data_IF_005128666924
#
_entry.id   IF_005128666924
#
_cell.length_a   1.000
_cell.length_b   1.000
_cell.length_c   1.000
_cell.angle_alpha   90.00
_cell.angle_beta   90.00
_cell.angle_gamma   90.00
#
_symmetry.space_group_name_H-M   'P 1'
#
loop_
_entity.id
_entity.type
_entity.pdbx_description
1 polymer ?
#
# COMPACT_ATOMS: atom_id res chain seq x y z
N UNK A 1 4.69 12.98 -26.86
CA UNK A 1 4.32 12.58 -25.33
C UNK A 1 5.18 13.39 -24.64
N UNK A 2 4.10 13.67 -23.44
CA UNK A 2 4.50 14.00 -22.52
C UNK A 2 4.96 12.84 -21.13
N UNK A 3 6.10 13.04 -21.19
CA UNK A 3 6.61 12.15 -19.42
C UNK A 3 6.27 12.40 -18.37
N UNK A 4 5.08 11.50 -17.70
CA UNK A 4 4.85 11.93 -16.60
C UNK A 4 5.84 11.37 -15.54
N UNK A 5 6.01 12.70 -14.84
CA UNK A 5 7.31 12.11 -13.63
C UNK A 5 6.44 12.26 -12.30
N UNK A 6 7.09 12.12 -11.39
CA UNK A 6 6.68 13.17 -9.73
C UNK A 6 7.48 12.40 -8.79
N UNK A 7 7.68 12.97 -7.73
CA UNK A 7 8.52 12.92 -6.48
C UNK A 7 7.82 12.25 -5.52
N UNK A 8 7.34 10.85 -4.85
CA UNK A 8 6.86 11.05 -3.97
C UNK A 8 7.93 10.90 -2.90
N UNK A 9 7.17 12.36 -1.92
CA UNK A 9 7.63 12.78 -0.94
C UNK A 9 8.49 11.68 0.26
N UNK A 10 9.16 11.66 0.41
CA UNK A 10 10.30 10.83 1.98
C UNK A 10 9.23 10.61 3.14
N UNK A 11 8.35 9.50 3.23
CA UNK A 11 7.46 9.41 4.49
C UNK A 11 8.74 8.93 5.02
N UNK A 12 9.70 8.82 6.44
CA UNK A 12 10.34 7.93 6.56
C UNK A 12 10.65 6.74 6.88
N UNK A 13 9.84 5.99 6.83
CA UNK A 13 9.33 4.16 6.75
C UNK A 13 9.54 4.28 5.31
N UNK A 14 9.38 5.07 4.29
CA UNK A 14 9.48 4.33 2.57
C UNK A 14 11.50 4.09 2.64
N UNK A 15 12.51 4.34 3.38
CA UNK A 15 13.28 4.64 3.05
C UNK A 15 14.21 3.46 3.91
N UNK A 16 13.29 2.30 4.31
CA UNK A 16 13.90 1.05 4.75
C UNK A 16 12.67 -0.27 4.98
N UNK A 17 11.80 -0.04 4.08
CA UNK A 17 10.49 -1.19 4.12
C UNK A 17 10.57 -1.95 2.56
N UNK A 18 9.85 -2.75 2.29
CA UNK A 18 9.39 -3.26 1.00
C UNK A 18 8.15 -2.48 0.42
N UNK A 19 8.50 -2.22 -0.78
CA UNK A 19 7.49 -1.33 -1.53
C UNK A 19 7.01 -2.09 -2.48
N UNK A 20 5.68 -1.97 -2.74
CA UNK A 20 5.05 -2.93 -4.06
C UNK A 20 4.30 -1.83 -4.83
N UNK A 21 4.43 -1.56 -5.91
CA UNK A 21 4.03 -0.46 -6.80
C UNK A 21 3.23 -1.49 -8.10
N UNK A 22 1.66 -1.53 -8.23
CA UNK A 22 1.02 -1.70 -9.29
C UNK A 22 0.44 -0.75 -9.87
N UNK A 23 0.00 -0.70 -11.48
CA UNK A 23 -1.27 -0.07 -11.90
C UNK A 23 -2.46 -0.84 -11.86
N UNK A 24 -3.37 -0.27 -11.09
CA UNK A 24 -4.96 -1.16 -11.10
C UNK A 24 -6.14 0.31 -11.99
N UNK A 25 -6.37 -0.27 -13.01
CA UNK A 25 -6.80 0.16 -14.48
C UNK A 25 -5.83 1.51 -14.79
N UNK A 26 -6.38 2.92 -14.53
CA UNK A 26 -5.45 4.25 -14.63
C UNK A 26 -4.66 4.50 -13.41
N UNK A 27 -4.82 3.83 -12.12
CA UNK A 27 -4.17 4.35 -11.01
C UNK A 27 -3.34 3.57 -10.93
N UNK A 28 -2.05 4.66 -10.30
CA UNK A 28 -0.96 3.70 -9.59
C UNK A 28 -0.87 3.96 -8.40
N UNK A 29 -1.04 2.24 -7.58
CA UNK A 29 -1.05 1.93 -6.39
C UNK A 29 0.18 1.38 -6.05
N UNK A 30 0.73 2.25 -4.96
CA UNK A 30 1.76 1.71 -3.81
C UNK A 30 1.83 1.91 -1.96
N UNK A 31 1.69 0.45 -1.49
CA UNK A 31 1.93 -0.07 -0.56
C UNK A 31 3.51 0.10 0.09
N UNK A 32 3.44 0.11 1.22
CA UNK A 32 4.99 0.44 1.85
C UNK A 32 4.72 0.26 3.91
N UNK A 33 5.34 -0.63 4.10
CA UNK A 33 5.30 -0.62 5.52
C UNK A 33 6.21 0.92 5.82
N UNK A 34 5.07 1.66 6.70
CA UNK A 34 5.59 2.86 7.83
C UNK A 34 6.23 2.79 8.99
N UNK A 35 6.02 4.23 9.62
CA UNK A 35 6.56 4.09 10.88
C UNK A 35 5.85 3.53 12.08
N UNK A 36 6.71 2.54 12.62
CA UNK A 36 6.32 2.24 13.97
C UNK A 36 5.88 3.60 14.99
N UNK A 37 4.71 3.60 15.71
CA UNK A 37 3.98 4.26 16.31
C UNK A 37 2.79 5.08 15.73
N UNK A 38 2.69 5.03 14.43
CA UNK A 38 1.21 5.49 13.74
C UNK A 38 0.18 5.04 13.30
N UNK A 39 0.49 3.25 13.70
CA UNK A 39 -0.36 2.40 13.61
C UNK A 39 -1.46 1.71 14.27
N UNK A 40 -1.98 0.81 14.30
CA UNK A 40 -2.84 0.28 15.67
C UNK A 40 -1.78 -0.30 16.57
N UNK A 41 -0.74 -0.79 16.31
CA UNK A 41 0.46 -1.15 17.03
C UNK A 41 1.52 -0.29 17.54
N UNK A 42 1.44 0.48 18.25
CA UNK A 42 2.54 1.04 18.60
C UNK A 42 4.09 0.75 18.76
N UNK A 43 4.16 -0.81 18.77
CA UNK A 43 5.74 -1.38 18.35
C UNK A 43 5.75 -2.01 17.10
N UNK A 44 4.90 -1.85 16.12
CA UNK A 44 5.02 -2.59 14.94
C UNK A 44 4.88 -1.29 14.06
N UNK A 45 5.58 -1.67 12.81
CA UNK A 45 5.30 -0.86 11.66
C UNK A 45 3.86 -0.93 11.38
N UNK A 46 3.14 -0.12 10.19
CA UNK A 46 1.72 -0.11 9.36
C UNK A 46 1.41 -0.58 7.99
N UNK A 47 0.69 -0.57 7.71
CA UNK A 47 0.91 -1.04 6.30
C UNK A 47 0.25 0.49 5.35
N UNK A 48 0.60 1.10 4.74
CA UNK A 48 0.35 2.55 3.99
C UNK A 48 0.04 2.22 2.45
N UNK A 49 -1.31 2.77 2.30
CA UNK A 49 -1.62 2.89 0.87
C UNK A 49 -0.89 4.01 0.51
N UNK A 50 -0.87 4.21 -0.72
CA UNK A 50 -0.46 5.84 -1.38
C UNK A 50 -1.24 5.34 -2.98
N UNK A 51 -1.76 6.46 -3.62
CA UNK A 51 -2.50 6.28 -4.74
C UNK A 51 -2.27 7.95 -5.74
N UNK A 52 -2.29 7.42 -6.67
CA UNK A 52 -1.74 9.02 -7.91
C UNK A 52 -2.82 8.73 -9.20
N UNK A 53 -3.48 9.34 -9.93
CA UNK A 53 -3.60 9.02 -11.30
C UNK A 53 -2.75 10.03 -12.00
N UNK A 54 -2.21 10.85 -11.41
CA UNK A 54 -1.47 11.76 -12.58
C UNK A 54 -0.04 12.20 -11.85
N UNK A 55 0.63 11.46 -10.91
CA UNK A 55 1.70 11.22 -10.40
C UNK A 55 1.77 12.19 -9.66
N UNK A 56 0.98 13.68 -9.80
CA UNK A 56 1.64 15.07 -9.16
C UNK A 56 1.05 15.04 -7.47
N UNK A 57 -0.33 14.36 -7.47
CA UNK A 57 -1.22 14.19 -6.13
C UNK A 57 -1.14 12.96 -5.32
N UNK A 58 -0.76 12.56 -4.32
CA UNK A 58 -0.97 11.22 -3.77
C UNK A 58 -1.47 11.47 -2.42
N UNK A 59 -2.86 10.85 -2.59
CA UNK A 59 -3.56 10.34 -1.24
C UNK A 59 -2.74 8.91 -0.52
N UNK A 60 -2.29 9.63 0.51
CA UNK A 60 -1.89 8.00 1.33
C UNK A 60 -2.99 8.55 2.44
N UNK A 61 -3.08 6.74 2.97
CA UNK A 61 -4.27 6.30 3.67
C UNK A 61 -3.10 5.14 4.43
N UNK A 62 -3.47 4.93 5.88
CA UNK A 62 -3.05 4.37 6.54
C UNK A 62 -4.06 3.01 6.80
N UNK A 63 -3.40 2.07 6.29
CA UNK A 63 -4.74 0.49 6.49
C UNK A 63 -5.14 0.26 8.17
N UNK A 64 -5.71 0.90 8.69
CA UNK A 64 -5.61 0.63 10.10
C UNK A 64 -6.30 -0.87 10.10
N UNK A 65 -7.11 -1.35 9.25
CA UNK A 65 -7.88 -2.78 9.41
C UNK A 65 -6.57 -3.87 9.32
N UNK A 66 -5.67 -3.59 8.44
CA UNK A 66 -4.62 -4.40 8.03
C UNK A 66 -3.78 -4.69 9.25
N UNK A 67 -3.66 -6.21 9.63
CA UNK A 67 -2.54 -6.80 11.06
C UNK A 67 -0.97 -6.34 10.29
N UNK A 68 -0.87 -5.91 11.51
CA UNK A 68 0.76 -4.79 11.82
C UNK A 68 1.52 -5.61 10.94
N UNK A 69 2.36 -5.52 9.63
CA UNK A 69 3.65 -6.07 9.34
C UNK A 69 5.11 -6.39 10.58
N UNK A 70 5.72 -7.43 10.19
CA UNK A 70 7.06 -7.52 10.95
C UNK A 70 8.03 -6.43 9.47
N UNK A 71 8.38 -5.79 10.31
CA UNK A 71 9.48 -4.55 9.72
C UNK A 71 10.47 -5.28 8.49
N UNK A 72 10.55 -6.06 9.41
CA UNK A 72 11.70 -7.29 8.31
C UNK A 72 11.23 -8.10 6.83
N UNK A 73 10.20 -8.09 6.85
CA UNK A 73 9.65 -9.17 6.03
C UNK A 73 9.43 -8.57 4.70
N UNK A 74 9.30 -8.97 3.63
CA UNK A 74 9.40 -8.83 2.43
C UNK A 74 7.31 -8.68 2.29
N UNK A 75 7.32 -7.23 1.36
CA UNK A 75 6.04 -7.23 1.26
C UNK A 75 5.66 -7.92 0.03
N UNK A 76 4.38 -8.39 -0.81
CA UNK A 76 4.12 -8.80 -2.02
C UNK A 76 2.59 -8.30 -2.21
N UNK A 77 2.13 -8.11 -3.62
CA UNK A 77 0.84 -7.38 -3.64
C UNK A 77 0.43 -8.56 -4.90
N UNK A 78 -0.78 -8.80 -5.08
CA UNK A 78 -1.60 -9.68 -5.99
C UNK A 78 -2.78 -8.85 -6.20
N UNK A 79 -2.89 -8.84 -8.04
CA UNK A 79 -4.12 -7.38 -8.24
C UNK A 79 -5.24 -8.32 -8.71
N UNK A 80 -6.44 -8.07 -8.25
CA UNK A 80 -7.38 -8.17 -8.74
C UNK A 80 -8.70 -7.06 -8.92
N UNK A 81 -8.16 -7.27 -10.47
CA UNK A 81 -8.79 -5.93 -10.90
C UNK A 81 -10.30 -5.99 -11.29
N UNK A 82 -11.23 -5.22 -11.38
CA UNK A 82 -12.64 -5.25 -11.69
C UNK A 82 -12.99 -4.22 -13.47
N UNK A 83 -13.99 -5.28 -13.70
CA UNK A 83 -14.63 -4.86 -15.04
C UNK A 83 -15.36 -3.14 -14.26
N UNK A 84 -15.45 -2.83 -13.41
CA UNK A 84 -16.14 -1.13 -12.96
C UNK A 84 -14.97 -0.84 -12.04
N UNK A 85 -15.60 0.58 -12.30
CA UNK A 85 -14.50 1.64 -11.22
C UNK A 85 -13.38 1.92 -12.21
N UNK A 86 -13.49 2.11 -13.41
CA UNK A 86 -11.89 2.59 -13.89
C UNK A 86 -10.71 1.32 -13.81
N UNK A 87 -11.38 0.28 -13.54
CA UNK A 87 -10.53 -0.90 -13.52
C UNK A 87 -9.98 -1.19 -11.82
N UNK A 88 -11.01 -0.17 -11.18
CA UNK A 88 -10.32 -0.50 -9.56
C UNK A 88 -10.88 -1.70 -9.01
N UNK A 89 -10.35 -2.82 -9.05
CA UNK A 89 -10.94 -3.89 -7.82
C UNK A 89 -10.14 -4.20 -6.43
N UNK A 90 -9.35 -5.04 -5.96
CA UNK A 90 -9.08 -5.29 -4.95
C UNK A 90 -7.04 -5.51 -4.81
N UNK A 91 -6.41 -5.19 -4.03
CA UNK A 91 -5.26 -5.82 -3.99
C UNK A 91 -5.03 -6.44 -2.67
N UNK A 92 -4.58 -7.99 -3.33
CA UNK A 92 -4.10 -8.68 -1.43
C UNK A 92 -2.97 -9.05 -1.53
N UNK A 93 -2.58 -8.07 -0.08
CA UNK A 93 -1.33 -8.14 0.28
C UNK A 93 -0.89 -9.41 0.95
N UNK A 94 0.79 -9.68 0.38
CA UNK A 94 0.89 -10.77 1.24
C UNK A 94 2.32 -10.22 2.27
N UNK A 95 2.74 -10.48 3.64
CA UNK A 95 3.71 -10.22 4.08
C UNK A 95 3.46 -11.06 5.51
N UNK A 96 4.76 -10.64 6.72
CA UNK A 96 4.91 -11.45 7.99
C UNK A 96 4.28 -10.99 8.66
N UNK A 97 3.33 -11.06 9.93
CA UNK A 97 2.81 -10.44 10.59
C UNK A 97 3.91 -10.25 12.25
N UNK A 98 3.46 -9.11 12.66
CA UNK A 98 4.57 -8.83 13.53
C UNK A 98 4.06 -9.28 15.16
N UNK A 99 4.90 -10.20 15.86
CA UNK A 99 4.81 -10.82 16.93
C UNK A 99 4.12 -12.22 16.62
N UNK A 100 3.36 -12.94 15.37
CA UNK A 100 3.37 -14.04 15.47
C UNK A 100 3.44 -14.98 14.17
N UNK A 101 4.98 -14.15 13.35
CA UNK A 101 5.73 -14.57 12.43
C UNK A 101 4.84 -16.01 11.59
N UNK A 102 3.44 -15.40 11.56
CA UNK A 102 2.64 -15.98 10.45
C UNK A 102 2.45 -15.16 9.25
N UNK A 103 2.34 -16.06 8.37
CA UNK A 103 2.01 -15.36 7.07
C UNK A 103 0.54 -14.75 6.55
N UNK A 104 0.36 -13.45 6.66
CA UNK A 104 -1.02 -12.27 6.28
C UNK A 104 -1.50 -12.37 5.10
N UNK A 105 -2.11 -13.30 4.67
CA UNK A 105 -2.85 -12.18 3.51
C UNK A 105 -4.11 -11.37 3.25
N UNK A 106 -4.30 -10.44 3.00
CA UNK A 106 -4.93 -8.98 3.45
C UNK A 106 -5.35 -8.11 1.94
N UNK A 107 -7.01 -8.44 2.30
CA UNK A 107 -6.91 -7.90 1.15
C UNK A 107 -7.97 -6.08 1.15
N UNK A 108 -7.07 -5.53 0.36
CA UNK A 108 -7.21 -3.42 -0.16
C UNK A 108 -8.20 -3.59 -0.78
N UNK A 109 -9.50 -3.45 -0.28
CA UNK A 109 -10.93 -2.56 -1.73
C UNK A 109 -10.42 -1.46 -2.10
N UNK A 110 -10.26 -1.25 -3.46
CA UNK A 110 -10.02 0.19 -3.92
C UNK A 110 -11.20 0.48 -4.33
N UNK A 111 -12.20 -0.21 -4.45
CA UNK A 111 -13.77 0.21 -4.86
C UNK A 111 -14.21 1.13 -4.04
N UNK A 112 -13.55 1.53 -2.84
CA UNK A 112 -14.33 3.00 -2.49
C UNK A 112 -13.23 4.35 -2.57
N UNK A 113 -12.51 3.86 -3.64
CA UNK A 113 -11.67 4.91 -2.95
C UNK A 113 -11.62 5.69 -4.91
N UNK A 114 -12.59 6.96 -4.96
CA UNK A 114 -12.50 7.54 -5.99
C UNK A 114 -11.33 8.51 -5.91
N UNK A 115 -10.14 8.38 -6.68
CA UNK A 115 -9.08 8.63 -6.72
C UNK A 115 -9.09 10.20 -7.51
#
# INVERSE_FOLDING_TARGET
MASLWGTITNNKGMKKTPIFMVFVGNTLVFSYFGLVSAGNDPNAPHVVRASTKDLKTFRTTILTNAPSPNGYSQLSAIVNGSPKNEGLGTVVLTYVQAGSNLLVSWEDDLNKYEV
#
